data_IF_222108770199
#
_entry.id   IF_222108770199
#
_cell.length_a   1.000
_cell.length_b   1.000
_cell.length_c   1.000
_cell.angle_alpha   90.00
_cell.angle_beta   90.00
_cell.angle_gamma   90.00
#
_symmetry.space_group_name_H-M   'P 1'
#
loop_
_entity.id
_entity.type
_entity.pdbx_description
1 polymer ?
#
# COMPACT_ATOMS: atom_id res chain seq x y z
N UNK A 1 14.20 9.44 10.45
CA UNK A 1 14.17 9.57 11.69
C UNK A 1 14.05 8.31 12.78
N UNK A 2 14.72 8.41 14.28
CA UNK A 2 14.30 7.32 15.39
C UNK A 2 13.50 7.68 15.81
N UNK A 3 12.56 8.89 15.85
CA UNK A 3 11.28 9.18 16.69
C UNK A 3 10.22 9.08 16.32
N UNK A 4 9.56 7.84 16.74
CA UNK A 4 8.02 7.50 16.53
C UNK A 4 7.19 8.04 17.41
N UNK A 5 5.96 8.74 16.55
CA UNK A 5 4.72 9.50 17.25
C UNK A 5 3.64 8.93 16.97
N UNK A 6 2.81 8.47 17.75
CA UNK A 6 1.72 8.02 17.91
C UNK A 6 0.69 8.96 17.91
N UNK A 7 -0.19 9.72 16.82
CA UNK A 7 -0.91 10.60 16.62
C UNK A 7 -2.28 10.17 16.16
N UNK A 8 -3.85 10.73 16.79
CA UNK A 8 -4.98 10.08 16.70
C UNK A 8 -5.41 11.59 15.53
N UNK A 9 -6.00 10.64 15.06
CA UNK A 9 -6.69 12.00 13.92
C UNK A 9 -8.05 11.53 14.19
N UNK A 10 -8.87 13.21 13.88
CA UNK A 10 -10.27 12.99 13.98
C UNK A 10 -10.71 12.76 12.45
N UNK A 11 -10.97 11.73 12.05
CA UNK A 11 -11.52 11.54 10.29
C UNK A 11 -12.25 11.64 10.42
N UNK A 12 -12.73 12.38 8.84
CA UNK A 12 -13.70 13.44 8.79
C UNK A 12 -14.70 11.86 7.49
N UNK A 13 -14.12 11.25 6.89
CA UNK A 13 -14.78 9.78 5.89
C UNK A 13 -13.95 8.78 5.93
N UNK A 14 -14.55 8.01 6.70
CA UNK A 14 -13.65 6.41 5.97
C UNK A 14 -14.90 5.44 5.19
N UNK A 15 -13.95 5.00 4.59
CA UNK A 15 -14.27 4.41 3.20
C UNK A 15 -13.21 2.90 2.81
N UNK A 16 -13.84 1.59 2.09
CA UNK A 16 -13.08 0.16 2.33
C UNK A 16 -12.89 0.16 0.79
N UNK A 17 -11.86 1.24 0.55
CA UNK A 17 -11.77 1.39 -1.45
C UNK A 17 -10.57 2.53 -1.32
N UNK A 18 -9.46 1.64 -1.62
CA UNK A 18 -8.23 2.93 -1.80
C UNK A 18 -9.09 4.21 -3.22
N UNK A 19 -9.75 3.30 -3.84
CA UNK A 19 -10.21 4.25 -5.35
C UNK A 19 -11.12 5.33 -4.99
N UNK A 20 -11.94 4.97 -3.81
CA UNK A 20 -12.91 6.06 -3.11
C UNK A 20 -11.92 6.55 -2.29
N UNK A 21 -10.84 6.55 -1.48
CA UNK A 21 -9.91 7.21 -0.51
C UNK A 21 -9.14 8.01 -1.38
N UNK A 22 -8.63 8.23 -2.79
CA UNK A 22 -8.14 8.63 -3.25
C UNK A 22 -9.41 10.26 -4.28
N UNK A 23 -10.30 9.67 -4.75
CA UNK A 23 -11.62 10.44 -5.16
C UNK A 23 -11.56 11.81 -4.24
N UNK A 24 -11.88 10.92 -3.02
CA UNK A 24 -12.61 11.92 -2.15
C UNK A 24 -11.07 13.13 -1.32
N UNK A 25 -9.90 12.82 -1.64
CA UNK A 25 -8.52 13.35 -1.60
C UNK A 25 -8.80 14.67 -3.14
N UNK A 26 -9.04 14.24 -3.98
CA UNK A 26 -9.15 15.19 -5.44
C UNK A 26 -9.98 15.95 -4.68
N UNK A 27 -11.71 15.31 -4.27
CA UNK A 27 -12.54 16.42 -3.54
C UNK A 27 -12.57 17.40 -2.56
N UNK A 28 -10.91 17.45 -2.21
CA UNK A 28 -10.62 18.29 -1.06
C UNK A 28 -11.27 17.92 0.14
N UNK A 29 -11.94 16.48 0.15
CA UNK A 29 -12.13 16.29 1.86
C UNK A 29 -10.90 15.93 2.89
N UNK A 30 -9.91 15.91 2.49
CA UNK A 30 -8.60 16.12 3.07
C UNK A 30 -7.48 15.61 3.46
N UNK A 31 -6.83 15.20 4.02
CA UNK A 31 -4.77 14.56 3.70
C UNK A 31 -5.94 12.37 3.82
N UNK A 32 -5.13 12.21 2.93
CA UNK A 32 -5.38 10.52 2.84
C UNK A 32 -3.61 9.78 2.59
N UNK A 33 -3.44 9.04 3.11
CA UNK A 33 -2.55 7.45 3.26
C UNK A 33 -3.03 7.17 1.90
N UNK A 34 -2.25 7.32 0.98
CA UNK A 34 -2.62 6.18 -0.28
C UNK A 34 -0.85 6.13 -1.31
N UNK A 35 -0.64 4.62 -2.17
CA UNK A 35 0.48 4.53 -2.61
C UNK A 35 0.88 5.36 -3.17
N UNK A 36 1.92 5.44 -3.18
CA UNK A 36 2.75 6.79 -4.56
C UNK A 36 2.54 6.27 -5.84
N UNK A 37 2.45 5.24 -6.20
CA UNK A 37 1.93 4.38 -7.39
C UNK A 37 0.44 5.08 -7.92
N UNK A 38 -0.50 4.77 -6.92
CA UNK A 38 -1.74 4.69 -6.77
C UNK A 38 -1.86 6.98 -7.11
N UNK A 39 -1.44 7.36 -7.12
CA UNK A 39 -1.10 8.55 -7.00
C UNK A 39 -0.25 9.56 -8.16
N UNK A 40 0.24 8.46 -9.45
CA UNK A 40 1.51 8.81 -9.83
C UNK A 40 1.07 10.02 -10.94
N UNK A 41 0.00 9.84 -11.46
CA UNK A 41 -0.49 10.71 -12.11
C UNK A 41 -0.86 12.38 -11.83
N UNK A 42 -1.74 11.93 -10.89
CA UNK A 42 -2.00 13.21 -10.00
C UNK A 42 -1.38 14.03 -9.08
N UNK A 43 -0.17 13.04 -9.09
CA UNK A 43 1.28 14.09 -8.15
C UNK A 43 1.98 14.75 -9.80
N UNK A 44 1.85 14.49 -10.75
CA UNK A 44 2.66 14.80 -11.90
C UNK A 44 2.06 16.07 -12.01
N UNK A 45 0.48 16.02 -12.30
CA UNK A 45 -0.11 17.43 -12.55
C UNK A 45 -0.38 18.37 -11.17
N UNK A 46 -0.20 17.45 -10.37
CA UNK A 46 0.17 19.20 -9.17
C UNK A 46 -1.57 18.58 -8.82
N UNK A 47 -2.49 18.47 -8.67
CA UNK A 47 -3.73 17.69 -8.02
C UNK A 47 -3.11 17.38 -6.57
N UNK A 48 -2.56 16.36 -6.71
CA UNK A 48 -2.15 16.27 -5.33
C UNK A 48 -0.48 16.42 -4.96
N UNK A 49 -0.68 16.90 -3.32
CA UNK A 49 0.63 17.27 -2.85
C UNK A 49 1.09 16.31 -1.97
N UNK A 50 2.26 15.84 -2.11
CA UNK A 50 2.82 14.76 -0.92
C UNK A 50 3.18 15.70 0.50
N UNK A 51 2.71 15.37 1.37
CA UNK A 51 2.71 16.16 2.88
C UNK A 51 3.56 14.98 3.71
N UNK A 52 4.17 15.40 4.74
CA UNK A 52 4.94 14.93 5.95
C UNK A 52 5.89 13.89 5.21
N UNK A 53 6.97 14.19 4.45
CA UNK A 53 7.90 13.76 3.38
C UNK A 53 9.18 12.98 4.70
N UNK A 54 9.30 14.24 6.02
CA UNK A 54 10.09 13.83 6.81
C UNK A 54 10.08 12.26 8.06
N UNK A 55 8.54 12.26 7.88
CA UNK A 55 8.11 11.29 8.61
C UNK A 55 7.13 9.80 7.72
N UNK A 56 8.30 9.28 7.02
CA UNK A 56 8.49 8.26 6.05
C UNK A 56 7.38 6.52 6.56
N UNK A 57 6.41 6.36 6.20
CA UNK A 57 5.88 5.48 6.56
C UNK A 57 6.40 3.79 6.21
N UNK A 58 6.09 3.21 7.20
CA UNK A 58 7.23 2.03 7.05
C UNK A 58 7.03 0.86 6.41
N UNK A 59 7.32 0.60 5.19
CA UNK A 59 6.83 -0.68 4.22
C UNK A 59 5.22 -1.26 4.83
N UNK A 60 4.52 -1.65 4.39
CA UNK A 60 4.12 -2.83 4.06
C UNK A 60 4.29 -4.12 4.10
N UNK A 61 4.24 -5.19 5.33
CA UNK A 61 5.19 -6.75 4.43
C UNK A 61 3.79 -7.63 3.91
N UNK A 62 4.35 -8.03 3.41
CA UNK A 62 2.96 -8.89 2.34
C UNK A 62 3.63 -10.67 2.89
N UNK A 63 2.61 -11.05 3.20
CA UNK A 63 2.67 -12.49 3.65
C UNK A 63 1.72 -13.70 2.83
N UNK A 64 2.71 -14.66 2.23
CA UNK A 64 1.90 -16.10 1.89
C UNK A 64 1.20 -16.74 2.92
N UNK A 65 0.20 -16.56 2.99
CA UNK A 65 -0.46 -17.55 3.80
C UNK A 65 -1.08 -18.91 3.55
N UNK A 66 -0.50 -20.33 4.38
CA UNK A 66 -1.22 -21.58 3.70
C UNK A 66 -1.69 -21.78 5.23
N UNK A 67 -2.19 -23.21 4.62
CA UNK A 67 -3.06 -24.20 5.99
C UNK A 67 -2.45 -25.09 7.20
N UNK A 68 -1.15 -25.51 6.22
CA UNK A 68 -0.20 -26.31 7.06
C UNK A 68 0.86 -26.19 7.22
N UNK A 69 1.67 -26.11 7.86
CA UNK A 69 3.26 -26.40 7.83
C UNK A 69 3.98 -27.58 7.69
N UNK A 70 3.58 -28.71 8.06
CA UNK A 70 4.15 -29.99 7.97
C UNK A 70 3.53 -30.14 6.58
N UNK A 71 4.74 -30.41 5.98
CA UNK A 71 5.18 -30.89 4.60
C UNK A 71 4.00 -29.87 3.61
N UNK A 72 5.40 -28.61 3.51
CA UNK A 72 4.71 -27.37 2.27
C UNK A 72 4.94 -28.38 1.15
N UNK A 73 3.74 -28.77 -0.16
CA UNK A 73 3.73 -29.21 -1.05
C UNK A 73 4.38 -28.99 -1.63
N UNK A 74 5.24 -29.88 -2.84
CA UNK A 74 5.84 -28.95 -3.60
C UNK A 74 5.05 -27.76 -5.29
N UNK A 75 4.26 -28.17 -5.24
CA UNK A 75 3.79 -26.91 -6.02
C UNK A 75 3.65 -25.68 -5.23
N UNK A 76 3.61 -25.65 -4.20
CA UNK A 76 2.74 -24.17 -2.52
C UNK A 76 4.61 -23.85 -2.86
N UNK A 77 5.47 -24.57 -2.76
CA UNK A 77 6.99 -23.98 -2.56
C UNK A 77 7.05 -23.09 -4.14
N UNK A 78 6.89 -24.45 -5.27
CA UNK A 78 6.90 -23.54 -6.20
C UNK A 78 6.51 -22.25 -6.81
N UNK A 79 5.22 -22.13 -6.67
CA UNK A 79 4.24 -21.20 -6.74
C UNK A 79 4.59 -19.60 -5.93
N UNK A 80 5.34 -20.00 -4.23
CA UNK A 80 5.91 -18.95 -3.66
C UNK A 80 6.92 -18.55 -4.49
N UNK A 81 7.98 -19.30 -4.92
CA UNK A 81 8.97 -19.44 -5.33
C UNK A 81 9.11 -18.34 -6.70
N UNK A 82 7.82 -18.72 -7.30
CA UNK A 82 7.90 -17.71 -8.95
C UNK A 82 6.90 -16.31 -8.43
N UNK A 83 6.05 -16.17 -7.30
CA UNK A 83 5.72 -15.53 -6.43
C UNK A 83 6.69 -14.48 -6.55
N UNK A 84 7.39 -14.76 -5.36
CA UNK A 84 9.01 -14.12 -4.94
C UNK A 84 9.72 -13.50 -5.96
N UNK A 85 9.74 -14.12 -6.84
CA UNK A 85 10.41 -13.81 -7.54
C UNK A 85 10.07 -12.92 -8.71
N UNK A 86 8.51 -12.89 -9.05
CA UNK A 86 7.72 -12.07 -9.90
C UNK A 86 7.73 -10.24 -9.22
N UNK A 87 7.41 -11.03 -7.94
CA UNK A 87 6.51 -9.64 -6.86
C UNK A 87 7.42 -9.15 -5.77
N UNK A 88 8.98 -9.09 -6.07
CA UNK A 88 9.94 -8.37 -5.13
C UNK A 88 9.69 -7.19 -4.47
N UNK A 89 9.10 -6.22 -5.67
CA UNK A 89 9.29 -4.96 -5.13
C UNK A 89 7.28 -4.55 -5.14
N UNK A 90 7.15 -3.16 -4.20
CA UNK A 90 6.03 -2.46 -4.06
C UNK A 90 5.16 -2.37 -5.66
N UNK A 91 6.23 -2.55 -6.76
CA UNK A 91 5.43 -1.54 -7.28
C UNK A 91 4.62 -3.05 -8.38
N UNK A 92 5.06 -4.17 -8.38
CA UNK A 92 4.71 -5.26 -9.38
C UNK A 92 4.10 -5.38 -8.43
N UNK A 93 3.79 -5.47 -7.38
CA UNK A 93 2.73 -6.29 -6.29
C UNK A 93 0.93 -5.22 -6.84
N UNK A 94 1.24 -4.54 -7.39
CA UNK A 94 0.32 -3.09 -7.19
C UNK A 94 -0.47 -3.56 -8.35
N UNK A 95 0.33 -4.05 -9.47
CA UNK A 95 -0.37 -4.59 -10.65
C UNK A 95 -1.24 -5.72 -10.54
N UNK A 96 -0.94 -6.74 -9.38
CA UNK A 96 -1.96 -7.72 -9.41
C UNK A 96 -3.44 -7.51 -8.71
N UNK A 97 -3.39 -6.83 -7.83
CA UNK A 97 -4.85 -5.96 -7.51
C UNK A 97 -5.43 -5.15 -7.67
N UNK A 98 -5.22 -4.38 -9.44
CA UNK A 98 -6.12 -4.18 -9.72
C UNK A 98 -6.43 -4.27 -11.36
#
# INVERSE_FOLDING_TARGET
GARKTMVNFQRKVRVNSPIMVKQLALDDFGIAMLSNSACKTELANGQLVPILQEWPIEPFKVYGVYSSRRQLATNISAFLDFFVKRFSSQESLQSLMG
#
